data_IF_033869454018
#
_entry.id   IF_033869454018
#
_cell.length_a   1.000
_cell.length_b   1.000
_cell.length_c   1.000
_cell.angle_alpha   90.00
_cell.angle_beta   90.00
_cell.angle_gamma   90.00
#
_symmetry.space_group_name_H-M   'P 1'
#
loop_
_entity.id
_entity.type
_entity.pdbx_description
1 polymer ?
#
# COMPACT_ATOMS: atom_id res chain seq x y z
N UNK A 1 -13.43 -7.40 -1.45
CA UNK A 1 -12.03 -8.14 -2.05
C UNK A 1 -10.84 -7.49 -1.65
N UNK A 2 -11.01 -5.87 -1.84
CA UNK A 2 -9.72 -4.84 -1.76
C UNK A 2 -8.77 -5.04 -0.71
N UNK A 3 -9.71 -5.20 0.64
CA UNK A 3 -9.20 -5.46 1.48
C UNK A 3 -8.67 -6.97 2.05
N UNK A 4 -9.37 -7.92 1.48
CA UNK A 4 -8.16 -8.99 1.35
C UNK A 4 -6.75 -9.08 1.02
N UNK A 5 -6.96 -8.56 -0.25
CA UNK A 5 -5.87 -8.28 -1.16
C UNK A 5 -4.89 -7.07 -0.35
N UNK A 6 -5.36 -6.56 0.29
CA UNK A 6 -4.29 -5.54 1.37
C UNK A 6 -3.49 -6.54 2.17
N UNK A 7 -4.46 -7.06 2.67
CA UNK A 7 -4.32 -8.16 4.33
C UNK A 7 -2.94 -9.37 3.47
N UNK A 8 -2.77 -9.92 3.05
CA UNK A 8 -2.57 -10.44 1.76
C UNK A 8 -0.57 -10.19 1.61
N UNK A 9 -1.01 -8.86 1.07
CA UNK A 9 0.13 -8.13 0.44
C UNK A 9 1.07 -7.70 2.06
N UNK A 10 -0.11 -7.31 2.92
CA UNK A 10 0.27 -6.99 4.36
C UNK A 10 1.43 -8.11 4.92
N UNK A 11 0.94 -9.42 4.68
CA UNK A 11 1.16 -10.24 5.27
C UNK A 11 2.37 -11.07 4.29
N UNK A 12 3.11 -10.22 3.33
CA UNK A 12 4.30 -10.95 2.66
C UNK A 12 3.76 -12.24 1.52
N UNK A 13 2.66 -12.29 1.26
CA UNK A 13 2.09 -12.91 0.37
C UNK A 13 2.38 -12.54 -0.89
N UNK A 14 3.46 -12.91 -1.70
CA UNK A 14 4.24 -12.10 -2.78
C UNK A 14 3.50 -12.43 -3.99
N UNK A 15 2.59 -13.57 -4.26
CA UNK A 15 1.57 -14.48 -4.93
C UNK A 15 0.74 -13.33 -5.75
N UNK A 16 -0.20 -12.78 -4.28
CA UNK A 16 -1.32 -11.56 -4.53
C UNK A 16 -1.37 -10.66 -5.93
N UNK A 17 -0.14 -10.20 -6.16
CA UNK A 17 -0.32 -9.59 -7.02
C UNK A 17 -0.04 -10.00 -8.75
N UNK A 18 0.49 -10.72 -8.61
CA UNK A 18 0.46 -11.18 -9.77
C UNK A 18 -0.56 -11.81 -10.10
N UNK A 19 -1.51 -12.79 -8.73
CA UNK A 19 -3.01 -13.21 -9.22
C UNK A 19 -3.91 -12.50 -9.33
N UNK A 20 -3.96 -10.75 -8.39
CA UNK A 20 -5.00 -10.20 -8.52
C UNK A 20 -4.92 -8.89 -9.05
N UNK A 21 -4.05 -8.81 -9.76
CA UNK A 21 -3.51 -7.05 -10.08
C UNK A 21 -3.82 -7.87 -11.84
N UNK A 22 -4.39 -7.04 -12.88
CA UNK A 22 -4.28 -6.83 -14.32
C UNK A 22 -3.31 -6.39 -14.51
N UNK A 23 -3.24 -6.86 -15.68
CA UNK A 23 -1.61 -7.27 -16.56
C UNK A 23 -1.20 -5.85 -17.03
N UNK A 24 -2.45 -4.97 -17.13
CA UNK A 24 -2.18 -3.63 -17.97
C UNK A 24 -2.76 -2.51 -16.71
N UNK A 25 -2.42 -3.14 -15.30
CA UNK A 25 -2.83 -1.77 -14.60
C UNK A 25 -2.53 -0.36 -14.76
N UNK A 26 -2.77 0.26 -14.24
CA UNK A 26 -2.81 1.88 -13.90
C UNK A 26 -2.30 2.24 -12.58
N UNK A 27 -1.54 2.53 -11.84
CA UNK A 27 -1.13 2.61 -10.76
C UNK A 27 -0.52 3.70 -10.32
N UNK A 28 -0.96 4.55 -8.89
CA UNK A 28 -0.12 5.77 -8.30
C UNK A 28 -0.21 5.86 -6.84
N UNK A 29 1.28 6.31 -6.77
CA UNK A 29 1.80 6.03 -5.35
C UNK A 29 2.12 7.21 -4.63
N UNK A 30 2.60 7.08 -3.51
CA UNK A 30 2.75 8.46 -3.15
C UNK A 30 4.39 8.94 -3.64
N UNK A 31 4.68 10.34 -3.28
CA UNK A 31 5.44 10.92 -4.58
C UNK A 31 5.09 11.04 -5.52
N UNK A 32 3.66 10.98 -5.78
CA UNK A 32 3.91 11.17 -7.64
C UNK A 32 4.18 10.29 -8.39
N UNK A 33 4.37 8.88 -7.81
CA UNK A 33 4.95 7.89 -8.60
C UNK A 33 3.58 7.17 -9.89
N UNK A 34 3.62 7.16 -11.05
CA UNK A 34 2.83 6.90 -12.42
C UNK A 34 3.16 5.32 -12.47
N UNK A 35 2.62 3.83 -12.17
CA UNK A 35 3.62 2.80 -12.59
C UNK A 35 2.25 1.73 -13.70
N UNK A 36 2.69 0.76 -14.33
CA UNK A 36 1.74 0.09 -15.04
C UNK A 36 2.37 -1.21 -15.20
N UNK A 37 3.23 -1.92 -14.27
CA UNK A 37 3.48 -2.87 -13.86
C UNK A 37 3.30 -3.77 -12.37
N UNK A 38 2.94 -4.97 -12.82
CA UNK A 38 3.27 -5.87 -11.43
C UNK A 38 4.60 -5.68 -10.68
N UNK A 39 5.58 -5.56 -11.64
CA UNK A 39 6.63 -5.24 -10.33
C UNK A 39 7.00 -3.92 -9.97
N UNK A 40 6.27 -2.61 -10.48
CA UNK A 40 6.34 -1.85 -9.85
C UNK A 40 5.28 -1.90 -8.39
N UNK A 41 4.13 -2.45 -8.95
CA UNK A 41 3.18 -3.11 -7.51
C UNK A 41 3.60 -3.32 -6.14
N UNK A 42 4.75 -4.69 -6.83
CA UNK A 42 5.65 -5.53 -5.88
C UNK A 42 6.38 -4.58 -5.19
N UNK A 43 7.27 -3.53 -6.14
CA UNK A 43 8.48 -2.72 -5.71
C UNK A 43 8.12 -1.77 -4.18
N UNK A 44 6.52 -1.11 -4.58
CA UNK A 44 6.05 -0.20 -3.90
C UNK A 44 5.67 -0.76 -2.07
N UNK A 45 4.96 -1.84 -2.51
CA UNK A 45 3.99 -3.16 -1.79
C UNK A 45 5.01 -3.33 -0.73
N UNK A 46 6.38 -3.93 -1.33
CA UNK A 46 7.48 -5.16 -0.40
C UNK A 46 8.30 -4.22 0.09
N UNK A 47 8.48 -3.03 -0.51
CA UNK A 47 9.20 -2.30 -0.15
C UNK A 47 8.81 -1.02 1.48
N UNK A 48 7.62 -0.70 1.27
CA UNK A 48 7.38 -0.35 2.55
C UNK A 48 7.14 -1.45 3.81
N UNK A 49 6.57 -2.52 3.15
CA UNK A 49 6.43 -3.84 4.53
C UNK A 49 7.81 -3.55 4.68
N UNK A 50 9.02 -4.06 3.96
CA UNK A 50 10.01 -4.08 4.18
C UNK A 50 11.10 -3.25 5.24
N UNK A 51 9.97 -2.25 5.15
CA UNK A 51 11.04 -0.83 5.91
C UNK A 51 10.43 -0.74 7.51
N UNK A 52 9.76 -1.45 7.66
CA UNK A 52 8.28 -1.94 8.74
C UNK A 52 7.52 -3.27 8.97
N UNK A 53 8.54 -3.89 9.02
CA UNK A 53 8.74 -5.73 8.73
C UNK A 53 7.81 -6.52 9.91
N UNK A 54 7.89 -5.79 11.26
CA UNK A 54 6.93 -6.19 12.24
C UNK A 54 5.96 -5.33 12.54
N UNK A 55 5.75 -4.18 11.39
CA UNK A 55 4.65 -3.92 11.92
C UNK A 55 3.25 -3.96 11.79
N UNK A 56 2.12 -3.88 12.30
CA UNK A 56 1.05 -3.94 12.48
C UNK A 56 -0.28 -3.24 11.99
N UNK A 57 -0.75 -3.85 10.64
CA UNK A 57 -1.57 -3.56 9.65
C UNK A 57 -3.28 -3.67 10.15
N UNK A 58 -3.84 -2.67 10.31
CA UNK A 58 -5.28 -2.31 10.31
C UNK A 58 -5.88 -1.64 9.52
N UNK A 59 -7.49 -2.17 9.02
CA UNK A 59 -7.90 -1.68 8.27
C UNK A 59 -9.14 -0.28 9.16
N UNK A 60 -9.26 0.57 8.83
CA UNK A 60 -9.79 1.46 9.48
C UNK A 60 -11.22 2.03 9.02
N UNK A 61 -11.21 2.08 8.09
CA UNK A 61 -12.64 2.21 6.94
C UNK A 61 -12.58 1.32 5.90
N UNK A 62 -13.62 1.33 4.98
CA UNK A 62 -13.76 0.35 3.75
C UNK A 62 -15.33 0.94 3.05
N UNK A 63 -15.10 1.36 1.91
CA UNK A 63 -15.79 1.90 0.92
C UNK A 63 -16.12 0.86 -0.19
N UNK A 64 -17.13 -0.06 -0.68
CA UNK A 64 -17.26 -0.35 -1.38
C UNK A 64 -18.44 0.26 -2.54
N UNK A 65 -18.55 -0.09 -3.68
CA UNK A 65 -19.42 0.36 -4.55
C UNK A 65 -19.45 -0.41 -5.68
N UNK A 66 -20.17 -1.25 -6.04
CA UNK A 66 -21.04 -2.04 -7.22
C UNK A 66 -21.81 -1.57 -7.96
N UNK A 67 -22.03 -0.30 -9.31
CA UNK A 67 -22.89 0.40 -10.07
C UNK A 67 -23.33 -0.87 -11.17
N UNK A 68 -24.38 -0.84 -11.60
CA UNK A 68 -24.90 -1.63 -12.43
C UNK A 68 -24.17 -1.80 -14.05
N UNK A 69 -23.51 -0.46 -13.95
CA UNK A 69 -22.86 -0.25 -15.54
C UNK A 69 -21.79 0.08 -15.57
N UNK A 70 -21.09 0.24 -14.28
CA UNK A 70 -19.64 0.35 -13.65
C UNK A 70 -18.83 -0.59 -13.63
N UNK A 71 -17.49 -0.13 -13.39
CA UNK A 71 -16.88 -1.48 -12.52
C UNK A 71 -16.38 -0.92 -10.99
N UNK A 72 -16.70 -2.50 -10.59
CA UNK A 72 -16.30 -2.27 -9.04
C UNK A 72 -15.52 -1.44 -8.60
N UNK A 73 -15.66 -0.59 -7.30
CA UNK A 73 -14.95 0.35 -7.04
C UNK A 73 -14.73 0.00 -5.21
N UNK A 74 -13.31 0.40 -4.76
CA UNK A 74 -13.30 0.28 -3.42
C UNK A 74 -12.50 1.10 -2.82
N UNK A 75 -12.56 2.15 -1.82
CA UNK A 75 -11.87 2.86 -1.26
C UNK A 75 -11.59 2.36 0.34
N UNK A 76 -10.29 2.56 0.83
CA UNK A 76 -10.08 1.85 2.19
C UNK A 76 -8.89 3.10 2.85
N UNK A 77 -8.95 2.98 4.20
CA UNK A 77 -8.18 3.66 5.03
C UNK A 77 -8.02 2.40 6.26
N UNK A 78 -6.44 2.86 6.05
CA UNK A 78 -5.85 1.64 6.78
C UNK A 78 -4.40 2.44 7.47
N UNK A 79 -4.37 1.83 8.57
CA UNK A 79 -2.69 2.08 9.02
C UNK A 79 -1.78 1.05 8.98
N UNK A 80 -0.56 0.81 9.24
CA UNK A 80 0.73 0.22 9.54
C UNK A 80 1.25 1.19 10.56
N UNK A 81 1.49 0.33 12.11
CA UNK A 81 2.08 1.05 13.08
C UNK A 81 3.01 0.32 13.75
N UNK A 82 4.54 0.78 14.03
CA UNK A 82 5.47 -0.42 14.42
C UNK A 82 6.85 0.10 13.80
N UNK A 83 8.07 -0.44 14.02
CA UNK A 83 9.67 -0.05 13.99
C UNK A 83 10.30 0.15 12.85
N UNK A 84 10.48 1.00 12.40
CA UNK A 84 11.56 1.00 11.14
C UNK A 84 12.97 0.53 11.57
N UNK A 85 12.32 -0.78 11.54
CA UNK A 85 13.56 -2.07 11.62
C UNK A 85 14.02 -2.52 10.38
N UNK A 86 13.09 -2.57 8.94
CA UNK A 86 14.10 -2.99 7.86
C UNK A 86 14.31 -2.05 7.14
N UNK A 87 14.62 -2.81 6.17
CA UNK A 87 15.41 -1.83 4.68
C UNK A 87 14.58 -2.06 3.81
N UNK A 88 13.61 -0.92 3.04
CA UNK A 88 13.00 -0.91 2.11
C UNK A 88 12.60 0.78 1.48
N UNK A 89 11.64 1.22 1.13
CA UNK A 89 11.61 2.28 0.51
C UNK A 89 12.36 4.07 1.73
N UNK A 90 11.82 3.60 2.70
CA UNK A 90 12.27 4.52 3.72
C UNK A 90 14.21 4.24 3.97
N UNK A 91 14.72 3.73 3.70
CA UNK A 91 16.06 3.17 3.20
C UNK A 91 16.70 2.78 4.89
N UNK A 92 18.04 3.03 5.55
CA UNK A 92 17.85 2.36 6.44
C UNK A 92 17.38 2.53 7.63
N UNK A 93 17.61 1.04 8.78
CA UNK A 93 16.18 0.83 9.45
C UNK A 93 16.97 1.94 10.69
N UNK A 94 16.25 3.06 11.16
CA UNK A 94 16.18 3.74 12.31
C UNK A 94 16.34 3.80 13.41
N UNK A 95 14.89 2.52 14.11
CA UNK A 95 14.54 2.08 14.93
C UNK A 95 13.28 2.83 15.70
N UNK A 96 12.97 4.16 14.52
CA UNK A 96 12.13 4.79 15.10
C UNK A 96 10.80 4.12 15.28
N UNK A 97 9.55 4.68 15.97
CA UNK A 97 8.30 3.98 15.68
C UNK A 97 7.32 5.17 15.13
N UNK A 98 6.41 4.26 14.13
CA UNK A 98 6.23 5.32 12.93
C UNK A 98 4.90 5.11 12.86
N UNK A 99 4.28 5.37 12.45
CA UNK A 99 2.43 5.43 12.19
C UNK A 99 2.06 5.80 10.78
N UNK A 100 1.75 5.13 10.03
CA UNK A 100 1.65 5.29 8.67
C UNK A 100 0.18 5.39 8.16
N UNK A 101 -0.42 6.46 8.62
CA UNK A 101 -2.25 6.44 7.72
C UNK A 101 -2.04 6.50 6.12
N UNK A 102 -3.06 5.48 5.80
CA UNK A 102 -2.99 5.28 4.30
C UNK A 102 -4.53 5.58 3.79
N UNK A 103 -4.46 6.00 2.73
CA UNK A 103 -5.82 5.67 1.91
C UNK A 103 -5.70 5.09 1.04
N UNK A 104 -6.18 4.33 0.24
CA UNK A 104 -6.01 3.17 -1.34
C UNK A 104 -7.77 3.20 -1.77
N UNK A 105 -7.41 3.29 -3.04
CA UNK A 105 -8.38 3.30 -4.05
C UNK A 105 -8.19 2.39 -4.84
N UNK A 106 -9.45 1.51 -5.40
CA UNK A 106 -9.06 0.83 -6.14
C UNK A 106 -10.36 0.24 -6.96
N UNK A 107 -9.97 0.09 -8.19
CA UNK A 107 -10.96 -0.25 -9.49
C UNK A 107 -10.17 -1.64 -10.37
N UNK A 108 -12.01 -2.42 -10.15
CA UNK A 108 -11.48 -3.47 -11.24
C UNK A 108 -12.34 -3.73 -11.69
N UNK A 109 -11.60 -4.34 -12.98
CA UNK A 109 -12.02 -5.13 -14.24
C UNK A 109 -12.10 -6.39 -14.45
N UNK A 110 -12.33 -7.15 -15.85
CA UNK A 110 -12.52 -8.10 -16.09
C UNK A 110 -11.45 -9.06 -15.78
N UNK A 111 -10.39 -8.61 -15.70
CA UNK A 111 -8.80 -9.04 -15.73
C UNK A 111 -8.33 -8.89 -14.22
N UNK A 112 -9.21 -8.47 -13.39
CA UNK A 112 -8.62 -7.96 -11.64
C UNK A 112 -8.44 -6.54 -11.62
N UNK A 113 -7.57 -6.15 -10.77
CA UNK A 113 -7.42 -4.84 -10.28
C UNK A 113 -6.68 -3.87 -11.25
N UNK A 114 -7.25 -3.26 -11.89
CA UNK A 114 -6.77 -2.48 -12.90
C UNK A 114 -6.68 -0.66 -12.90
N UNK A 115 -6.84 -0.21 -11.36
CA UNK A 115 -6.14 0.88 -11.15
C UNK A 115 -6.16 0.71 -9.47
N UNK A 116 -5.11 1.50 -9.36
CA UNK A 116 -5.24 1.63 -7.46
C UNK A 116 -4.53 3.20 -7.75
N UNK A 117 -4.66 3.59 -6.13
CA UNK A 117 -4.36 5.17 -5.75
C UNK A 117 -3.79 4.75 -4.72
N UNK A 118 -2.82 5.00 -4.06
CA UNK A 118 -2.49 5.00 -2.68
C UNK A 118 -1.99 6.23 -2.30
N UNK A 119 -2.48 6.77 -0.94
CA UNK A 119 -1.47 8.22 -0.15
C UNK A 119 -1.38 7.63 0.99
N UNK A 120 -0.33 8.36 1.04
CA UNK A 120 0.07 8.67 2.89
C UNK A 120 0.83 10.12 3.07
N UNK A 121 1.24 10.30 4.24
CA UNK A 121 1.86 12.16 4.10
C UNK A 121 3.31 11.39 4.59
N UNK A 122 4.29 11.25 3.17
CA UNK A 122 5.22 10.97 3.59
C UNK A 122 6.02 12.02 4.26
N UNK A 123 5.85 13.85 4.05
CA UNK A 123 6.76 14.17 5.23
C UNK A 123 6.05 13.63 6.18
N UNK A 124 4.97 13.45 7.24
CA UNK A 124 5.23 13.11 8.76
C UNK A 124 5.36 11.60 8.92
N UNK A 125 5.79 10.92 7.93
CA UNK A 125 6.89 10.04 8.43
C UNK A 125 8.29 10.11 8.56
N UNK A 126 8.59 10.88 7.72
CA UNK A 126 10.16 11.49 7.58
C UNK A 126 10.11 12.40 8.71
N UNK A 127 9.23 13.32 9.47
CA UNK A 127 9.44 14.17 10.79
C UNK A 127 9.93 13.13 11.97
N UNK A 128 8.87 11.22 11.67
CA UNK A 128 8.38 10.66 12.67
C UNK A 128 10.26 10.24 13.02
N UNK A 129 10.68 9.75 11.49
CA UNK A 129 12.30 9.42 11.79
C UNK A 129 13.37 10.37 12.22
N UNK A 130 13.05 11.76 11.86
CA UNK A 130 13.73 12.59 12.00
C UNK A 130 13.92 12.88 13.53
N UNK A 131 12.77 12.97 14.18
CA UNK A 131 12.93 13.14 15.37
C UNK A 131 13.15 12.16 16.46
N UNK A 132 13.30 10.80 15.85
CA UNK A 132 14.05 9.67 16.71
C UNK A 132 15.53 9.51 16.21
N UNK A 133 15.79 10.59 15.28
CA UNK A 133 17.00 10.00 14.84
C UNK A 133 18.11 11.38 14.74
N UNK A 134 17.31 12.58 15.15
CA UNK A 134 18.05 13.83 14.94
C UNK A 134 17.89 14.96 16.49
#
# INVERSE_FOLDING_TARGET
KYVDILKRIMSSDQSVITSEYDRGCHLEYPGGVSAHSYSDAEEFWMGLRSSMPSAKFSIEHQIGREDKHMSPRAAVRWNLKGKHDGRGILGEPTGAELYVMGVSHAEFGPWGLRREYTLFDETSLWKQIIIKTG
#
